data_IF_116040282034
#
_entry.id   IF_116040282034
#
_cell.length_a   1.000
_cell.length_b   1.000
_cell.length_c   1.000
_cell.angle_alpha   90.00
_cell.angle_beta   90.00
_cell.angle_gamma   90.00
#
_symmetry.space_group_name_H-M   'P 1'
#
loop_
_entity.id
_entity.type
_entity.pdbx_description
1 polymer ?
#
# COMPACT_ATOMS: atom_id res chain seq x y z
N UNK A 1 13.46 -6.80 0.20
CA UNK A 1 14.30 -6.73 1.51
C UNK A 1 15.65 -6.14 0.65
N UNK A 2 16.73 -5.28 1.50
CA UNK A 2 17.64 -5.21 0.89
C UNK A 2 18.75 -6.11 0.72
N UNK A 3 18.68 -7.21 1.31
CA UNK A 3 19.27 -8.32 1.59
C UNK A 3 19.05 -9.91 0.84
N UNK A 4 17.76 -9.74 0.84
CA UNK A 4 17.01 -11.08 0.38
C UNK A 4 16.24 -10.46 -0.75
N UNK A 5 16.31 -10.81 -2.03
CA UNK A 5 15.81 -10.33 -3.66
C UNK A 5 14.09 -10.72 -3.59
N UNK A 6 14.02 -11.49 -3.02
CA UNK A 6 12.75 -12.51 -2.97
C UNK A 6 11.49 -12.20 -1.48
N UNK A 7 12.53 -11.54 -0.70
CA UNK A 7 11.13 -11.18 0.66
C UNK A 7 11.00 -9.83 0.38
N UNK A 8 9.70 -9.58 1.08
CA UNK A 8 9.29 -8.39 0.69
C UNK A 8 8.68 -8.39 2.26
N UNK A 9 8.93 -6.69 2.32
CA UNK A 9 8.17 -6.28 3.73
C UNK A 9 7.11 -5.41 3.21
N UNK A 10 5.79 -5.14 4.07
CA UNK A 10 4.90 -4.50 3.86
C UNK A 10 4.47 -3.44 5.35
N UNK A 11 3.68 -3.08 5.13
CA UNK A 11 2.78 -2.55 6.41
C UNK A 11 3.83 -1.71 7.34
N UNK A 12 3.37 -1.86 8.94
CA UNK A 12 4.15 -1.49 9.70
C UNK A 12 5.43 -2.52 9.97
N UNK A 13 5.99 -3.32 9.01
CA UNK A 13 6.64 -4.79 9.37
C UNK A 13 7.65 -3.65 7.86
N UNK A 14 7.69 -2.84 7.93
CA UNK A 14 8.82 -2.64 6.28
C UNK A 14 9.20 -0.84 6.88
N UNK A 15 10.34 -0.61 6.53
CA UNK A 15 11.12 0.64 6.61
C UNK A 15 10.71 1.22 5.13
N UNK A 16 10.32 1.85 4.71
CA UNK A 16 10.20 2.04 2.82
C UNK A 16 10.11 3.69 2.62
N UNK A 17 10.43 4.15 1.73
CA UNK A 17 10.23 5.50 1.44
C UNK A 17 8.97 5.60 0.45
N UNK A 18 8.43 6.75 0.78
CA UNK A 18 7.33 7.05 0.41
C UNK A 18 7.39 8.21 -0.80
N UNK A 19 6.61 8.13 -2.24
CA UNK A 19 6.64 9.21 -2.92
C UNK A 19 7.51 10.20 -3.08
N UNK A 20 7.72 11.07 -1.91
CA UNK A 20 8.70 12.07 -1.81
C UNK A 20 10.42 11.86 -1.09
N UNK A 21 10.30 10.28 -1.03
CA UNK A 21 12.04 10.17 -0.19
C UNK A 21 11.91 9.62 1.34
N UNK A 22 10.50 10.62 1.95
CA UNK A 22 10.46 10.02 3.57
C UNK A 22 10.26 9.09 3.81
N UNK A 23 10.26 8.22 4.94
CA UNK A 23 10.19 6.82 5.14
C UNK A 23 8.34 7.25 5.29
N UNK A 24 7.35 6.26 4.97
CA UNK A 24 6.24 6.01 5.72
C UNK A 24 6.55 5.48 6.84
N UNK A 25 4.87 6.46 7.43
CA UNK A 25 4.82 6.21 8.66
C UNK A 25 4.14 5.10 9.03
N UNK A 26 4.38 4.42 10.36
CA UNK A 26 3.46 3.64 10.55
C UNK A 26 1.85 3.25 11.02
N UNK A 27 1.14 2.94 9.99
CA UNK A 27 -0.07 3.04 9.76
C UNK A 27 -0.75 2.24 8.57
N UNK A 28 -2.16 1.86 8.62
CA UNK A 28 -2.96 1.19 8.41
C UNK A 28 -3.31 1.90 6.92
N UNK A 29 -3.20 3.15 6.79
CA UNK A 29 -3.12 3.73 5.62
C UNK A 29 -2.05 3.53 4.53
N UNK A 30 -0.80 2.96 4.84
CA UNK A 30 0.53 2.29 4.60
C UNK A 30 0.51 0.85 4.21
N UNK A 31 -0.41 0.20 4.83
CA UNK A 31 -0.54 -1.24 4.87
C UNK A 31 -0.77 -1.49 3.69
N UNK A 32 -2.16 -1.21 3.02
CA UNK A 32 -2.84 -1.58 2.14
C UNK A 32 -2.32 -1.52 0.50
N UNK A 33 -1.92 -0.38 0.12
CA UNK A 33 -0.88 0.11 -0.56
C UNK A 33 0.06 -0.11 -0.98
N UNK A 34 1.08 -0.43 0.36
CA UNK A 34 2.54 -1.32 0.44
C UNK A 34 2.11 -2.54 -0.14
N UNK A 35 0.69 -3.32 0.20
CA UNK A 35 0.50 -4.63 0.03
C UNK A 35 0.60 -4.74 -1.61
N UNK A 36 -0.41 -3.84 -1.88
CA UNK A 36 -0.39 -4.08 -3.77
C UNK A 36 0.80 -3.76 -4.57
N UNK A 37 1.67 -2.38 -3.86
CA UNK A 37 2.92 -2.48 -4.87
C UNK A 37 3.51 -3.72 -4.55
N UNK A 38 3.86 -4.62 -3.27
CA UNK A 38 4.40 -5.92 -3.16
C UNK A 38 3.75 -7.02 -4.05
N UNK A 39 2.56 -6.97 -4.52
CA UNK A 39 1.72 -7.68 -4.99
C UNK A 39 1.94 -7.51 -6.52
N UNK A 40 2.04 -6.35 -6.95
CA UNK A 40 2.07 -5.94 -8.03
C UNK A 40 3.70 -5.90 -8.90
N UNK A 41 4.47 -6.02 -7.82
CA UNK A 41 5.96 -6.23 -7.81
C UNK A 41 6.54 -7.27 -7.95
N UNK A 42 6.06 -8.35 -7.38
CA UNK A 42 5.86 -10.00 -7.77
C UNK A 42 5.06 -10.72 -9.16
N UNK A 43 4.08 -10.09 -9.34
CA UNK A 43 3.61 -10.18 -10.85
C UNK A 43 4.27 -9.33 -12.09
N UNK A 44 4.91 -8.31 -11.79
CA UNK A 44 5.56 -7.76 -12.38
C UNK A 44 7.09 -8.87 -13.31
N UNK A 45 7.88 -9.26 -11.98
CA UNK A 45 8.46 -9.88 -12.19
C UNK A 45 8.63 -11.19 -12.75
N UNK A 46 7.45 -12.10 -12.76
CA UNK A 46 7.16 -13.10 -12.82
C UNK A 46 6.53 -12.99 -14.40
N UNK A 47 5.84 -11.62 -15.07
CA UNK A 47 6.03 -11.67 -15.94
C UNK A 47 6.46 -11.05 -17.21
N UNK A 48 7.75 -10.87 -16.58
CA UNK A 48 9.00 -9.51 -17.66
C UNK A 48 8.88 -8.50 -17.97
N UNK A 49 7.61 -8.07 -16.63
CA UNK A 49 7.39 -6.39 -16.92
C UNK A 49 7.98 -6.18 -16.29
N UNK A 50 7.88 -4.30 -16.32
CA UNK A 50 8.69 -3.40 -15.68
C UNK A 50 7.68 -3.31 -14.16
N UNK A 51 8.91 -3.17 -12.85
CA UNK A 51 8.15 -3.06 -11.68
C UNK A 51 7.86 -2.03 -11.58
N UNK A 52 5.92 -0.93 -11.08
CA UNK A 52 5.86 -0.53 -10.65
C UNK A 52 6.41 0.31 -9.67
N UNK A 53 6.96 1.83 -10.15
CA UNK A 53 7.19 2.81 -9.27
C UNK A 53 6.44 3.14 -7.49
N UNK A 54 7.38 3.43 -7.02
CA UNK A 54 6.55 3.50 -5.17
C UNK A 54 5.90 4.72 -5.13
N UNK A 55 4.69 4.87 -5.33
CA UNK A 55 3.85 6.32 -5.07
C UNK A 55 3.07 6.45 -3.84
N UNK A 56 3.46 5.75 -2.84
CA UNK A 56 2.74 5.63 -2.22
C UNK A 56 2.90 7.25 -1.26
N UNK A 57 1.94 7.60 -0.94
CA UNK A 57 1.98 8.91 -0.01
C UNK A 57 0.43 9.03 1.00
N UNK A 58 0.28 10.21 1.50
CA UNK A 58 -1.13 10.19 2.91
C UNK A 58 -2.26 11.37 1.94
N UNK A 59 -3.16 11.49 2.55
CA UNK A 59 -4.56 12.24 2.47
C UNK A 59 -5.21 12.70 3.58
N UNK A 60 -5.33 12.05 4.49
CA UNK A 60 -5.74 12.35 5.64
C UNK A 60 -5.44 11.51 6.55
N UNK A 61 -5.14 12.15 8.00
CA UNK A 61 -5.36 11.50 9.39
C UNK A 61 -6.36 10.88 9.88
N UNK A 62 -6.62 10.12 10.69
CA UNK A 62 -7.80 9.80 11.65
C UNK A 62 -8.32 9.53 12.77
N UNK A 63 -8.68 10.34 13.43
CA UNK A 63 -8.53 9.90 14.85
C UNK A 63 -10.13 10.15 15.76
N UNK A 64 -10.38 8.30 16.45
CA UNK A 64 -12.17 8.67 16.60
C UNK A 64 -12.04 8.86 17.94
N UNK A 65 -12.83 9.59 18.58
CA UNK A 65 -12.82 10.66 19.69
C UNK A 65 -14.15 9.70 20.39
N UNK A 66 -14.60 8.77 20.54
CA UNK A 66 -15.71 7.66 20.72
C UNK A 66 -16.61 7.41 19.59
N UNK A 67 -17.57 7.09 19.95
CA UNK A 67 -18.67 6.51 18.52
C UNK A 67 -19.18 7.68 18.43
N UNK A 68 -19.20 8.72 18.28
CA UNK A 68 -20.05 10.08 17.72
C UNK A 68 -19.16 11.28 17.64
N UNK A 69 -18.38 10.99 17.55
CA UNK A 69 -17.16 12.20 17.38
C UNK A 69 -15.98 11.61 16.69
N UNK A 70 -15.28 12.28 16.26
CA UNK A 70 -13.61 12.08 15.62
C UNK A 70 -13.01 13.26 14.73
N UNK A 71 -11.60 13.25 14.64
CA UNK A 71 -11.09 14.12 13.54
C UNK A 71 -11.05 13.26 12.40
N UNK A 72 -10.84 14.28 11.12
CA UNK A 72 -10.55 13.77 9.73
C UNK A 72 -9.54 14.78 9.48
N UNK A 73 -8.03 14.64 9.93
CA UNK A 73 -6.96 15.97 9.33
C UNK A 73 -6.79 15.76 7.99
N UNK A 74 -6.58 16.42 6.88
CA UNK A 74 -6.21 16.69 6.27
C UNK A 74 -4.84 16.64 5.73
N UNK A 75 -4.04 15.76 5.13
CA UNK A 75 -2.38 16.22 4.99
C UNK A 75 -2.17 16.32 3.80
N UNK A 76 -0.90 17.34 2.99
CA UNK A 76 -0.11 16.71 2.33
C UNK A 76 0.44 15.26 2.00
N UNK A 77 0.97 14.76 0.58
CA UNK A 77 1.18 13.93 0.10
C UNK A 77 2.38 13.03 1.26
N UNK A 78 3.28 13.68 2.00
CA UNK A 78 4.47 13.67 3.06
C UNK A 78 4.05 14.08 4.24
N UNK A 79 2.61 13.58 4.21
CA UNK A 79 1.79 13.84 5.73
C UNK A 79 2.19 14.76 6.60
N UNK A 80 1.97 16.00 6.01
CA UNK A 80 1.77 17.54 6.83
C UNK A 80 0.87 17.88 7.05
N UNK A 81 0.12 18.16 7.96
CA UNK A 81 -1.46 18.55 7.97
C UNK A 81 -1.84 20.29 7.74
N UNK A 82 -2.79 20.37 6.43
CA UNK A 82 -3.31 21.15 5.85
C UNK A 82 -4.03 21.83 7.37
N UNK A 83 -4.48 23.35 7.08
CA UNK A 83 -4.98 23.81 8.10
C UNK A 83 -6.58 23.70 7.86
N UNK A 84 -7.21 22.49 7.22
CA UNK A 84 -8.39 21.97 7.41
C UNK A 84 -8.95 20.85 7.88
N UNK A 85 -9.46 20.37 8.06
CA UNK A 85 -10.12 18.96 9.00
C UNK A 85 -11.46 19.13 8.97
N UNK A 86 -12.22 17.70 8.57
CA UNK A 86 -13.72 17.38 9.66
C UNK A 86 -13.34 17.15 10.55
N UNK A 87 -14.42 17.51 11.31
CA UNK A 87 -14.92 17.00 13.25
C UNK A 87 -15.85 16.64 13.27
N UNK A 88 -16.29 16.27 14.66
CA UNK A 88 -17.53 15.60 15.26
C UNK A 88 -18.12 14.22 14.75
N UNK A 89 -19.42 14.28 14.61
CA UNK A 89 -20.15 13.62 13.91
C UNK A 89 -20.34 13.49 12.15
N UNK A 90 -19.88 13.48 11.61
CA UNK A 90 -19.81 13.86 10.39
C UNK A 90 -18.17 13.23 10.36
N UNK A 91 -17.12 13.44 10.76
CA UNK A 91 -15.50 12.45 10.80
C UNK A 91 -15.65 11.34 11.53
N UNK A 92 -17.00 11.49 12.46
CA UNK A 92 -17.24 9.43 12.84
C UNK A 92 -18.09 8.83 11.58
N UNK A 93 -18.26 9.08 11.13
CA UNK A 93 -18.91 8.18 10.28
C UNK A 93 -18.43 8.38 9.06
N UNK A 94 -17.11 9.19 8.34
CA UNK A 94 -16.21 9.23 7.40
C UNK A 94 -15.29 7.74 8.39
N UNK A 95 -14.91 7.74 9.77
CA UNK A 95 -14.25 7.16 9.72
C UNK A 95 -14.94 5.26 9.51
N UNK A 96 -16.35 5.69 10.21
CA UNK A 96 -16.50 3.85 10.38
C UNK A 96 -16.81 3.31 8.44
N UNK A 97 -16.98 4.42 7.72
CA UNK A 97 -16.75 4.04 6.27
C UNK A 97 -15.51 3.77 6.13
N UNK A 98 -14.36 4.24 6.47
CA UNK A 98 -13.08 3.52 6.28
C UNK A 98 -12.87 1.96 6.82
N UNK A 99 -13.30 2.08 7.90
CA UNK A 99 -13.17 0.46 8.72
C UNK A 99 -14.03 -0.37 8.00
N UNK A 100 -15.14 -0.12 7.63
CA UNK A 100 -16.02 -0.82 6.77
C UNK A 100 -15.49 -1.11 5.19
N UNK A 101 -14.93 -0.29 4.66
CA UNK A 101 -14.33 -0.43 3.74
C UNK A 101 -12.85 -0.93 3.29
N UNK A 102 -12.54 -1.17 4.54
CA UNK A 102 -11.26 -1.86 4.60
C UNK A 102 -11.62 -3.02 5.18
N UNK A 103 -12.36 -3.75 5.60
CA UNK A 103 -12.68 -4.53 5.83
C UNK A 103 -13.44 -5.76 4.65
N UNK A 104 -13.99 -4.82 4.18
CA UNK A 104 -14.59 -5.26 2.92
C UNK A 104 -13.45 -5.40 1.61
N UNK A 105 -12.87 -4.42 1.12
CA UNK A 105 -11.64 -4.59 0.47
C UNK A 105 -11.06 -5.92 0.61
N UNK A 106 -10.55 -6.58 1.75
CA UNK A 106 -9.94 -8.10 1.83
C UNK A 106 -10.65 -8.91 1.58
N UNK A 107 -12.05 -8.84 1.88
CA UNK A 107 -12.82 -9.80 1.35
C UNK A 107 -13.24 -9.96 -0.10
N UNK A 108 -12.64 -8.59 -1.24
CA UNK A 108 -13.18 -8.30 -2.51
C UNK A 108 -11.87 -7.85 -3.06
N UNK A 109 -10.95 -9.01 -3.38
CA UNK A 109 -9.51 -8.15 -3.09
C UNK A 109 -9.24 -7.39 -4.66
N UNK A 110 -10.24 -7.95 -5.66
CA UNK A 110 -9.71 -7.49 -7.27
C UNK A 110 -10.84 -6.01 -7.21
N UNK A 111 -11.52 -5.67 -6.11
CA UNK A 111 -12.30 -4.73 -5.98
C UNK A 111 -13.69 -4.45 -6.91
N UNK A 112 -13.98 -5.83 -7.28
CA UNK A 112 -15.04 -6.13 -8.26
C UNK A 112 -14.61 -5.91 -9.81
N UNK A 113 -13.30 -5.30 -10.11
CA UNK A 113 -12.75 -5.15 -11.56
C UNK A 113 -12.52 -6.51 -12.04
N UNK A 114 -12.02 -6.67 -13.24
CA UNK A 114 -11.84 -8.20 -13.82
C UNK A 114 -10.33 -8.41 -14.04
N UNK A 115 -9.97 -9.91 -13.09
CA UNK A 115 -8.37 -10.19 -13.12
C UNK A 115 -8.59 -10.77 -14.72
N UNK A 116 -7.18 -10.60 -14.81
CA UNK A 116 -6.39 -10.36 -16.21
C UNK A 116 -5.43 -12.09 -15.94
N UNK A 117 -5.32 -12.85 -16.67
CA UNK A 117 -4.59 -13.76 -16.08
C UNK A 117 -3.24 -13.53 -17.17
N UNK A 118 -2.26 -13.21 -16.79
CA UNK A 118 -1.43 -13.76 -17.56
C UNK A 118 0.04 -14.71 -17.68
N UNK A 119 0.73 -14.94 -18.55
CA UNK A 119 1.78 -16.00 -18.76
C UNK A 119 2.83 -15.00 -17.87
N UNK A 120 3.09 -16.53 -17.19
CA UNK A 120 4.62 -16.23 -16.05
C UNK A 120 5.67 -16.48 -17.15
N UNK A 121 6.79 -15.50 -17.28
CA UNK A 121 8.12 -15.46 -17.96
C UNK A 121 8.51 -16.63 -18.07
N UNK A 122 9.50 -17.37 -18.19
CA UNK A 122 10.55 -18.07 -18.00
C UNK A 122 11.78 -17.61 -16.97
N UNK A 123 11.30 -17.70 -16.17
CA UNK A 123 12.34 -17.09 -14.74
C UNK A 123 13.16 -17.84 -14.33
N UNK A 124 12.63 -19.26 -14.12
CA UNK A 124 13.55 -19.99 -13.46
C UNK A 124 14.79 -20.57 -14.18
N UNK A 125 14.56 -20.25 -16.15
CA UNK A 125 15.49 -20.92 -16.94
C UNK A 125 16.90 -19.58 -16.52
N UNK A 126 16.45 -18.04 -16.37
CA UNK A 126 17.17 -17.28 -16.70
C UNK A 126 18.07 -16.64 -15.26
N UNK A 127 17.40 -17.58 -14.31
CA UNK A 127 17.65 -17.27 -12.72
C UNK A 127 19.06 -18.08 -12.46
N UNK A 128 18.76 -19.42 -12.83
CA UNK A 128 19.33 -20.60 -12.91
C UNK A 128 20.94 -20.84 -14.17
N UNK A 129 20.89 -19.85 -15.03
CA UNK A 129 21.58 -19.56 -15.82
C UNK A 129 22.66 -18.42 -15.36
N UNK A 130 22.09 -17.69 -14.80
CA UNK A 130 22.64 -16.11 -13.85
C UNK A 130 23.77 -16.62 -12.88
N UNK A 131 23.17 -17.74 -12.09
CA UNK A 131 24.01 -18.53 -11.20
C UNK A 131 25.02 -19.48 -11.52
N UNK A 132 25.09 -19.81 -12.67
CA UNK A 132 25.89 -20.62 -13.29
C UNK A 132 26.98 -20.44 -13.85
N UNK A 133 27.14 -18.84 -14.15
CA UNK A 133 28.09 -18.34 -15.05
C UNK A 133 29.33 -17.95 -13.96
N UNK A 134 30.62 -18.40 -13.93
CA UNK A 134 32.00 -18.49 -13.03
C UNK A 134 32.24 -16.66 -12.61
#
# INVERSE_FOLDING_TARGET
SVSHPDVYAVGDAALAPGANGAPLRMSCASGVPSAHLAADAIAARLTGREVPPNKIGYTAQCISLGRRDAVVQWVTPDDRPKPSAVTGRAAARVKELICRSAAWSVTHPTSLAPARRRRVADYEKDNMRAQLQP
#
